data_IF_466412430621
#
_entry.id   IF_466412430621
#
_cell.length_a   1.000
_cell.length_b   1.000
_cell.length_c   1.000
_cell.angle_alpha   90.00
_cell.angle_beta   90.00
_cell.angle_gamma   90.00
#
_symmetry.space_group_name_H-M   'P 1'
#
loop_
_entity.id
_entity.type
_entity.pdbx_description
1 polymer ?
#
# COMPACT_ATOMS: atom_id res chain seq x y z
N UNK A 1 0.91 -11.38 9.69
CA UNK A 1 -0.58 -11.45 9.74
C UNK A 1 -0.80 -13.45 10.08
N UNK A 2 0.12 -13.89 9.85
CA UNK A 2 -0.60 -15.29 9.81
C UNK A 2 -1.15 -15.74 11.33
N UNK A 3 0.06 -14.71 12.05
CA UNK A 3 0.17 -14.91 13.40
C UNK A 3 -1.32 -14.72 14.41
N UNK A 4 -1.95 -13.87 13.69
CA UNK A 4 -3.65 -13.03 13.94
C UNK A 4 -4.50 -14.04 13.53
N UNK A 5 -4.49 -14.79 12.50
CA UNK A 5 -5.17 -15.43 11.53
C UNK A 5 -5.39 -16.88 12.97
N UNK A 6 -4.30 -17.68 12.76
CA UNK A 6 -3.82 -18.28 13.94
C UNK A 6 -4.72 -18.05 15.19
N UNK A 7 -4.77 -17.14 15.47
CA UNK A 7 -4.84 -16.95 16.94
C UNK A 7 -6.17 -16.55 17.17
N UNK A 8 -7.03 -16.15 16.10
CA UNK A 8 -9.13 -16.53 15.81
C UNK A 8 -9.39 -18.12 15.82
N UNK A 9 -8.52 -18.33 14.96
CA UNK A 9 -9.03 -19.71 14.77
C UNK A 9 -8.94 -20.67 16.19
N UNK A 10 -7.82 -20.23 16.63
CA UNK A 10 -7.41 -21.09 17.80
C UNK A 10 -8.77 -21.04 19.09
N UNK A 11 -8.98 -19.64 18.97
CA UNK A 11 -10.27 -18.89 20.12
C UNK A 11 -11.29 -19.71 19.54
N UNK A 12 -11.67 -19.92 18.08
CA UNK A 12 -13.15 -20.26 17.49
C UNK A 12 -13.05 -21.70 17.90
N UNK A 13 -11.95 -22.50 18.16
CA UNK A 13 -11.85 -24.16 18.69
C UNK A 13 -11.89 -23.89 19.60
N UNK A 14 -11.98 -22.95 20.41
CA UNK A 14 -11.82 -22.96 22.45
C UNK A 14 -13.39 -23.03 22.24
N UNK A 15 -13.74 -21.79 21.36
CA UNK A 15 -15.13 -21.61 21.69
C UNK A 15 -16.29 -22.91 21.73
N UNK A 16 -15.92 -23.74 20.05
CA UNK A 16 -16.61 -24.71 19.92
C UNK A 16 -16.13 -26.20 20.59
N UNK A 17 -14.78 -26.43 21.42
CA UNK A 17 -15.19 -27.46 22.19
C UNK A 17 -15.89 -27.53 23.53
N UNK A 18 -16.88 -26.24 23.76
CA UNK A 18 -17.70 -26.12 24.93
C UNK A 18 -18.96 -26.84 24.25
N UNK A 19 -19.42 -26.99 22.73
CA UNK A 19 -20.33 -28.07 21.51
C UNK A 19 -20.52 -29.52 22.07
N UNK A 20 -20.80 -29.99 21.10
CA UNK A 20 -20.72 -31.23 20.60
C UNK A 20 -19.74 -31.83 19.13
N UNK A 21 -19.69 -32.78 18.81
CA UNK A 21 -18.48 -32.78 17.56
C UNK A 21 -19.10 -32.47 16.66
N UNK A 22 -20.80 -32.27 15.96
CA UNK A 22 -20.97 -31.34 14.88
C UNK A 22 -20.99 -30.22 15.18
N UNK A 23 -20.39 -29.44 15.98
CA UNK A 23 -20.43 -28.12 16.24
C UNK A 23 -18.96 -27.74 16.38
N UNK A 24 -17.68 -28.89 16.85
CA UNK A 24 -16.70 -28.60 16.32
C UNK A 24 -15.99 -28.77 14.82
N UNK A 25 -16.90 -29.43 14.26
CA UNK A 25 -16.72 -29.72 12.83
C UNK A 25 -17.14 -28.90 11.81
N UNK A 26 -18.11 -28.42 12.21
CA UNK A 26 -18.86 -26.70 12.10
C UNK A 26 -17.63 -25.67 12.06
N UNK A 27 -17.71 -25.41 13.01
CA UNK A 27 -16.31 -24.65 13.48
C UNK A 27 -15.17 -24.71 12.44
N UNK A 28 -14.76 -25.81 12.36
CA UNK A 28 -13.58 -26.39 11.85
C UNK A 28 -13.39 -25.77 10.21
N UNK A 29 -14.72 -25.75 9.75
CA UNK A 29 -15.05 -25.66 8.33
C UNK A 29 -15.46 -24.22 7.94
N UNK A 30 -15.99 -23.62 8.68
CA UNK A 30 -15.86 -22.50 8.53
C UNK A 30 -14.49 -21.44 8.81
N UNK A 31 -13.99 -21.73 10.02
CA UNK A 31 -12.84 -21.33 10.01
C UNK A 31 -11.94 -21.35 8.53
N UNK A 32 -11.76 -22.35 7.81
CA UNK A 32 -11.07 -22.76 6.35
C UNK A 32 -11.74 -22.25 5.47
N UNK A 33 -13.09 -21.58 5.45
CA UNK A 33 -13.53 -21.42 4.45
C UNK A 33 -13.64 -19.56 4.98
N UNK A 34 -13.30 -19.01 5.82
CA UNK A 34 -13.68 -17.32 6.15
C UNK A 34 -12.12 -17.33 6.33
N UNK A 35 -10.68 -17.96 6.16
CA UNK A 35 -9.39 -17.69 6.64
C UNK A 35 -8.98 -16.73 5.19
N UNK A 36 -9.19 -16.82 3.47
CA UNK A 36 -8.95 -16.12 2.55
C UNK A 36 -9.24 -14.19 3.08
N UNK A 37 -10.92 -14.25 3.27
CA UNK A 37 -11.50 -13.29 3.20
C UNK A 37 -11.35 -12.81 4.90
N UNK A 38 -11.26 -13.56 5.58
CA UNK A 38 -10.61 -12.54 6.98
C UNK A 38 -8.94 -11.82 6.74
N UNK A 39 -8.10 -12.28 5.97
CA UNK A 39 -6.67 -11.68 5.26
C UNK A 39 -7.15 -10.51 4.68
N UNK A 40 -8.09 -10.72 3.60
CA UNK A 40 -8.33 -9.59 2.50
C UNK A 40 -8.69 -8.44 3.66
N UNK A 41 -9.81 -8.67 4.65
CA UNK A 41 -10.20 -7.36 5.29
C UNK A 41 -9.56 -6.95 6.04
N UNK A 42 -8.51 -8.51 7.07
CA UNK A 42 -6.96 -7.25 7.39
C UNK A 42 -6.45 -6.12 6.93
N UNK A 43 -6.42 -6.94 5.62
CA UNK A 43 -5.00 -6.12 5.07
C UNK A 43 -5.74 -4.90 4.18
N UNK A 44 -7.32 -4.59 3.76
CA UNK A 44 -8.18 -3.59 3.89
C UNK A 44 -8.25 -2.05 5.21
N UNK A 45 -8.36 -3.13 6.43
CA UNK A 45 -8.40 -2.61 7.29
C UNK A 45 -6.73 -1.72 7.96
N UNK A 46 -5.72 -2.33 7.43
CA UNK A 46 -4.54 -1.68 7.67
C UNK A 46 -3.93 -0.97 6.60
N UNK A 47 -4.70 -0.89 5.04
CA UNK A 47 -4.78 0.13 4.56
C UNK A 47 -5.38 1.72 4.52
N UNK A 48 -6.31 1.00 4.93
CA UNK A 48 -7.40 2.23 5.53
C UNK A 48 -6.37 3.06 6.99
N UNK A 49 -5.99 2.54 7.72
CA UNK A 49 -5.39 2.74 8.67
C UNK A 49 -3.32 3.85 7.98
N UNK A 50 -3.34 2.96 6.91
CA UNK A 50 -2.31 3.83 6.99
C UNK A 50 -2.34 5.13 5.93
N UNK A 51 -3.53 5.43 5.43
CA UNK A 51 -4.34 6.33 4.97
C UNK A 51 -4.04 7.48 5.80
N UNK A 52 -5.02 6.93 6.77
CA UNK A 52 -5.45 8.18 8.35
C UNK A 52 -3.95 8.69 8.82
N UNK A 53 -3.11 7.61 9.24
CA UNK A 53 -1.73 8.00 9.55
C UNK A 53 -0.85 8.83 8.93
N UNK A 54 -0.81 8.82 7.63
CA UNK A 54 -0.14 9.44 6.55
C UNK A 54 -0.88 10.97 6.66
N UNK A 55 -2.41 10.85 6.38
CA UNK A 55 -3.13 12.51 6.81
C UNK A 55 -2.16 13.18 7.67
N UNK A 56 -1.93 12.72 9.09
CA UNK A 56 -1.60 13.14 10.00
C UNK A 56 0.15 13.56 10.20
N UNK A 57 0.75 13.17 9.22
CA UNK A 57 1.95 13.34 9.28
C UNK A 57 2.53 14.54 8.19
N UNK A 58 3.23 15.59 8.47
CA UNK A 58 3.46 16.59 8.33
C UNK A 58 4.39 16.43 6.97
N UNK A 59 5.17 15.57 6.87
CA UNK A 59 6.47 15.40 5.63
C UNK A 59 6.58 13.86 5.37
N UNK A 60 5.96 13.61 4.31
CA UNK A 60 5.97 11.83 4.30
C UNK A 60 4.69 11.26 4.34
N UNK A 61 4.98 10.00 4.00
CA UNK A 61 3.33 9.35 3.81
C UNK A 61 3.89 8.05 4.96
N UNK A 62 2.71 7.13 5.20
CA UNK A 62 3.35 5.68 5.56
C UNK A 62 2.21 4.81 4.56
N UNK A 63 2.98 3.68 4.10
CA UNK A 63 2.55 2.83 3.43
C UNK A 63 2.72 1.17 3.81
N UNK A 64 1.62 0.17 3.74
CA UNK A 64 2.00 -1.18 3.85
C UNK A 64 2.37 -1.82 2.87
N UNK A 65 3.87 -2.36 2.94
CA UNK A 65 4.54 -3.05 2.44
C UNK A 65 4.49 -4.81 2.92
N UNK A 66 4.57 -5.21 1.89
CA UNK A 66 4.02 -6.88 2.23
C UNK A 66 5.66 -7.46 2.41
N UNK A 67 5.97 -8.32 2.95
CA UNK A 67 7.15 -8.88 3.28
C UNK A 67 6.87 -10.40 3.05
N UNK A 68 6.86 -11.05 2.21
CA UNK A 68 5.44 -12.25 2.02
C UNK A 68 4.62 -12.43 2.23
N UNK A 69 4.07 -12.81 3.09
CA UNK A 69 2.74 -12.78 3.82
C UNK A 69 2.65 -11.61 4.42
N UNK A 70 3.28 -11.38 5.23
CA UNK A 70 3.19 -10.16 6.23
C UNK A 70 3.43 -8.84 5.77
N UNK A 71 2.30 -8.31 6.38
CA UNK A 71 1.94 -6.54 5.94
C UNK A 71 3.13 -6.42 7.14
N UNK A 72 3.68 -4.78 6.78
CA UNK A 72 4.69 -4.20 7.68
C UNK A 72 4.57 -2.94 7.27
N UNK A 73 4.28 -1.96 8.10
CA UNK A 73 4.05 -0.58 7.68
C UNK A 73 5.37 0.13 7.41
N UNK A 74 5.55 0.85 6.36
CA UNK A 74 6.78 1.75 6.22
C UNK A 74 6.49 3.20 6.01
N UNK A 75 7.37 3.83 6.78
CA UNK A 75 7.47 5.59 6.54
C UNK A 75 8.35 5.81 4.99
N UNK A 76 7.86 6.80 4.55
CA UNK A 76 8.60 7.05 2.71
C UNK A 76 8.64 8.90 3.32
N UNK A 77 9.95 9.44 3.29
CA UNK A 77 9.60 10.33 3.63
C UNK A 77 9.89 11.16 1.43
N UNK A 78 9.06 11.81 2.03
CA UNK A 78 8.91 12.99 0.85
C UNK A 78 9.85 13.81 0.76
N UNK A 79 10.76 14.03 -0.41
CA UNK A 79 11.82 14.90 -0.33
C UNK A 79 11.43 16.30 -1.15
N UNK A 80 11.16 16.83 -0.85
CA UNK A 80 9.91 18.27 -1.80
C UNK A 80 11.06 18.05 -2.88
N UNK A 81 10.23 17.83 -3.88
CA UNK A 81 10.47 17.73 -5.54
C UNK A 81 10.79 19.15 -5.79
N UNK A 82 11.37 19.43 -6.08
CA UNK A 82 12.00 20.74 -6.58
C UNK A 82 10.73 21.89 -7.82
N UNK A 83 9.94 22.51 -7.32
CA UNK A 83 8.75 23.01 -8.01
C UNK A 83 8.94 22.89 -9.72
N UNK A 84 8.48 22.33 -10.29
CA UNK A 84 8.60 22.42 -11.71
C UNK A 84 8.63 23.77 -12.12
N UNK A 85 9.12 24.78 -12.77
CA UNK A 85 8.94 25.60 -12.93
C UNK A 85 7.55 25.79 -13.46
N UNK A 86 6.76 26.38 -12.97
CA UNK A 86 5.43 26.93 -13.33
C UNK A 86 5.65 27.47 -15.04
N UNK A 87 5.08 27.20 -16.07
CA UNK A 87 5.14 27.42 -17.32
C UNK A 87 4.04 28.49 -17.39
N UNK A 88 4.57 29.88 -16.82
CA UNK A 88 3.59 31.33 -17.24
C UNK A 88 3.46 31.21 -18.61
N UNK A 89 1.88 31.14 -18.29
CA UNK A 89 1.80 32.02 -19.66
C UNK A 89 2.17 33.76 -20.24
N UNK A 90 3.66 32.84 -20.68
CA UNK A 90 4.35 33.86 -21.83
C UNK A 90 5.16 32.87 -22.51
N UNK A 91 5.10 33.27 -23.99
CA UNK A 91 5.70 32.97 -24.82
C UNK A 91 5.71 31.52 -24.95
N UNK A 92 5.38 30.68 -26.46
CA UNK A 92 5.59 30.32 -27.18
C UNK A 92 7.10 30.05 -27.59
N UNK A 93 8.09 29.89 -27.07
CA UNK A 93 9.78 29.45 -27.26
C UNK A 93 10.16 28.39 -27.10
N UNK A 94 9.57 27.90 -28.62
CA UNK A 94 10.81 26.38 -28.62
C UNK A 94 12.23 26.76 -28.89
N UNK A 95 13.25 26.15 -28.14
CA UNK A 95 14.37 26.06 -28.12
C UNK A 95 14.93 25.43 -28.83
N UNK A 96 15.22 25.59 -29.79
CA UNK A 96 15.95 24.42 -30.75
C UNK A 96 17.47 24.90 -30.60
N UNK A 97 18.19 23.96 -30.70
CA UNK A 97 19.56 23.75 -30.83
C UNK A 97 20.01 23.21 -32.42
N UNK A 98 20.47 24.44 -33.00
CA UNK A 98 20.76 24.14 -34.19
C UNK A 98 22.36 24.28 -34.33
N UNK A 99 22.85 22.96 -34.90
CA UNK A 99 25.13 23.03 -35.51
C UNK A 99 24.39 23.62 -36.89
N UNK A 100 25.06 24.72 -37.17
CA UNK A 100 25.16 25.00 -38.19
C UNK A 100 26.44 24.46 -38.89
N UNK A 101 26.10 23.88 -40.12
CA UNK A 101 27.25 23.94 -41.51
C UNK A 101 28.19 25.01 -41.83
N UNK A 102 29.09 24.87 -41.79
CA UNK A 102 30.58 25.48 -41.75
C UNK A 102 30.49 26.64 -42.95
N UNK A 103 29.60 26.20 -44.14
CA UNK A 103 29.52 26.80 -45.36
C UNK A 103 28.44 27.88 -45.28
N UNK A 104 27.98 28.12 -44.02
CA UNK A 104 26.87 29.56 -43.53
C UNK A 104 27.35 30.20 -43.14
N UNK A 105 28.42 29.80 -42.32
CA UNK A 105 29.23 31.41 -41.68
C UNK A 105 30.00 33.00 -42.04
N UNK A 106 30.12 32.46 -43.27
CA UNK A 106 30.10 33.66 -44.07
C UNK A 106 29.64 33.70 -45.42
N UNK A 107 28.83 34.66 -45.28
CA UNK A 107 28.12 35.78 -46.05
C UNK A 107 27.03 36.90 -45.44
#
# INVERSE_FOLDING_TARGET
MAQFLESLETDLDRIAAVGDDTVAQAASRLSQAIRGSAGMRLLEALGEAAVEISAQLPEGHVEVRMSGQDPNFVFVEEQPQPAAPHAGEDEASARITLRLPEGLKAG
#
